data_IF_419546601319
#
_entry.id   IF_419546601319
#
_cell.length_a   1.000
_cell.length_b   1.000
_cell.length_c   1.000
_cell.angle_alpha   90.00
_cell.angle_beta   90.00
_cell.angle_gamma   90.00
#
_symmetry.space_group_name_H-M   'P 1'
#
loop_
_entity.id
_entity.type
_entity.pdbx_description
1 polymer ?
#
# COMPACT_ATOMS: atom_id res chain seq x y z
N UNK A 1 -3.62 -25.16 -13.21
CA UNK A 1 -3.78 -24.09 -12.66
C UNK A 1 -4.74 -24.04 -11.49
N UNK A 2 -4.14 -24.14 -9.99
CA UNK A 2 -5.64 -23.93 -9.30
C UNK A 2 -5.70 -22.72 -8.67
N UNK A 3 -6.83 -22.40 -8.51
CA UNK A 3 -7.74 -21.75 -7.55
C UNK A 3 -7.41 -21.18 -6.27
N UNK A 4 -6.70 -21.20 -5.46
CA UNK A 4 -6.76 -20.93 -4.07
C UNK A 4 -8.06 -19.94 -3.45
N UNK A 5 -8.63 -20.39 -2.85
CA UNK A 5 -9.97 -19.87 -2.08
C UNK A 5 -9.30 -19.35 -1.46
N UNK A 6 -9.46 -17.39 -0.99
CA UNK A 6 -8.75 -17.31 0.40
C UNK A 6 -9.69 -16.91 1.72
N UNK A 7 -9.62 -17.23 2.42
CA UNK A 7 -10.12 -16.97 4.15
C UNK A 7 -11.52 -16.05 3.69
N UNK A 8 -12.54 -17.10 4.33
CA UNK A 8 -13.85 -16.68 4.11
C UNK A 8 -14.40 -15.92 5.26
N UNK A 9 -14.15 -14.62 5.16
CA UNK A 9 -13.77 -12.75 6.31
C UNK A 9 -13.65 -12.26 5.03
N UNK A 10 -15.31 -11.33 4.78
CA UNK A 10 -15.79 -10.43 4.32
C UNK A 10 -14.56 -9.30 4.70
N UNK A 11 -13.87 -9.25 4.21
CA UNK A 11 -13.28 -7.56 4.57
C UNK A 11 -13.02 -6.02 3.85
N UNK A 12 -13.63 -5.18 4.25
CA UNK A 12 -14.50 -3.90 3.48
C UNK A 12 -13.44 -2.75 3.83
N UNK A 13 -12.62 -3.09 2.59
CA UNK A 13 -11.36 -1.50 2.16
C UNK A 13 -12.53 -0.59 2.00
N UNK A 14 -12.08 0.40 2.51
CA UNK A 14 -13.40 1.83 1.59
C UNK A 14 -12.18 2.84 2.19
N UNK A 15 -12.21 3.76 1.19
CA UNK A 15 -11.69 5.23 1.07
C UNK A 15 -12.35 6.55 0.73
N UNK A 16 -12.87 6.82 2.02
CA UNK A 16 -14.04 8.05 2.43
C UNK A 16 -13.71 9.45 1.50
N UNK A 17 -12.97 9.08 1.42
CA UNK A 17 -12.45 10.33 0.50
C UNK A 17 -11.31 10.12 -0.86
N UNK A 18 -12.03 9.03 -1.63
CA UNK A 18 -11.57 8.68 -2.76
C UNK A 18 -11.07 9.70 -3.33
N UNK A 19 -12.39 10.16 -4.16
CA UNK A 19 -12.83 11.90 -5.07
C UNK A 19 -13.44 12.88 -4.44
N UNK A 20 -12.78 13.86 -4.67
CA UNK A 20 -13.67 15.17 -4.31
C UNK A 20 -14.51 15.63 -4.93
N UNK A 21 -16.11 15.91 -4.71
CA UNK A 21 -17.61 16.19 -5.37
C UNK A 21 -17.25 17.45 -6.29
N UNK A 22 -16.21 17.72 -6.36
CA UNK A 22 -16.06 19.42 -7.02
C UNK A 22 -15.53 19.02 -8.42
N UNK A 23 -14.26 17.68 -8.14
CA UNK A 23 -14.23 17.45 -9.14
C UNK A 23 -15.08 16.08 -9.52
N UNK A 24 -15.43 15.61 -10.58
CA UNK A 24 -16.80 15.04 -11.58
C UNK A 24 -17.54 16.04 -11.99
N UNK A 25 -17.95 17.48 -11.34
CA UNK A 25 -19.13 18.70 -11.65
C UNK A 25 -17.92 20.09 -12.57
N UNK A 26 -16.72 19.65 -11.88
CA UNK A 26 -15.87 20.40 -12.85
C UNK A 26 -15.90 19.95 -14.20
N UNK A 27 -16.35 20.63 -15.60
CA UNK A 27 -16.64 20.42 -16.59
C UNK A 27 -15.11 19.98 -17.39
N UNK A 28 -14.48 20.65 -17.50
CA UNK A 28 -13.19 20.89 -17.47
C UNK A 28 -11.78 19.36 -16.95
N UNK A 29 -13.41 18.61 -16.29
CA UNK A 29 -13.00 17.01 -15.65
C UNK A 29 -12.96 16.14 -16.64
N UNK A 30 -12.08 15.98 -17.39
CA UNK A 30 -12.04 14.60 -17.87
C UNK A 30 -12.27 13.18 -17.50
N UNK A 31 -13.09 13.94 -16.11
CA UNK A 31 -13.22 11.78 -15.04
C UNK A 31 -14.57 11.75 -15.33
N UNK A 32 -15.55 12.66 -15.94
CA UNK A 32 -17.02 12.40 -16.32
C UNK A 32 -17.30 12.57 -17.56
N UNK A 33 -16.44 11.87 -18.77
CA UNK A 33 -16.62 11.77 -20.38
C UNK A 33 -18.38 11.12 -20.36
N UNK A 34 -19.29 12.14 -21.15
CA UNK A 34 -20.29 11.96 -21.57
C UNK A 34 -21.59 11.64 -20.03
N UNK A 35 -20.77 11.67 -18.59
CA UNK A 35 -21.38 11.46 -17.39
C UNK A 35 -21.01 10.14 -16.84
N UNK A 36 -20.21 9.14 -17.49
CA UNK A 36 -19.81 8.30 -17.21
C UNK A 36 -18.42 8.34 -16.16
N UNK A 37 -18.64 7.77 -14.99
CA UNK A 37 -17.54 7.70 -13.95
C UNK A 37 -16.24 6.11 -14.27
N UNK A 38 -15.38 6.11 -14.47
CA UNK A 38 -14.66 4.78 -14.96
C UNK A 38 -13.64 4.71 -13.84
N UNK A 39 -13.92 3.72 -12.84
CA UNK A 39 -13.11 3.69 -11.78
C UNK A 39 -12.13 2.08 -12.01
N UNK A 40 -10.93 2.67 -12.03
CA UNK A 40 -9.97 0.87 -12.09
C UNK A 40 -9.29 0.80 -10.50
N UNK A 41 -9.67 -0.21 -10.36
CA UNK A 41 -8.92 -0.42 -8.90
C UNK A 41 -8.29 -1.89 -9.88
N UNK A 42 -6.08 -1.45 -8.98
CA UNK A 42 -5.44 -2.31 -8.87
C UNK A 42 -5.20 -3.48 -7.74
N UNK A 43 -5.25 -4.43 -7.91
CA UNK A 43 -5.01 -5.27 -6.34
C UNK A 43 -3.66 -6.19 -6.35
N UNK A 44 -2.70 -6.06 -5.59
CA UNK A 44 -1.59 -6.39 -5.22
C UNK A 44 -1.63 -7.34 -4.19
N UNK A 45 -1.33 -8.96 -4.69
CA UNK A 45 -1.53 -9.63 -3.77
C UNK A 45 -0.30 -10.12 -3.44
N UNK A 46 0.16 -9.71 -2.30
CA UNK A 46 1.75 -10.04 -1.45
C UNK A 46 1.36 -11.33 -0.71
N UNK A 47 1.78 -12.35 -1.14
CA UNK A 47 1.96 -13.85 0.07
C UNK A 47 4.23 -13.76 -0.07
N UNK A 48 3.91 -13.91 1.35
CA UNK A 48 5.37 -14.80 1.72
C UNK A 48 5.05 -16.03 1.62
N UNK A 49 5.86 -16.76 0.34
CA UNK A 49 6.45 -17.98 0.48
C UNK A 49 7.66 -18.00 1.81
N UNK A 50 7.35 -18.65 2.89
CA UNK A 50 8.62 -18.59 3.57
C UNK A 50 9.46 -19.06 2.91
N UNK A 51 10.69 -19.01 2.05
CA UNK A 51 11.88 -19.22 1.46
C UNK A 51 12.65 -19.92 3.04
N UNK A 52 12.41 -21.33 2.43
CA UNK A 52 13.14 -22.52 2.93
C UNK A 52 14.98 -22.77 2.31
N UNK A 53 14.56 -22.40 1.19
CA UNK A 53 15.92 -22.72 -0.01
C UNK A 53 16.97 -21.23 0.71
N UNK A 54 17.63 -21.36 1.21
CA UNK A 54 18.79 -20.70 2.17
C UNK A 54 18.67 -20.56 3.52
N UNK A 55 18.67 -21.56 4.46
CA UNK A 55 19.73 -21.04 5.89
C UNK A 55 20.89 -20.86 5.86
N UNK A 56 21.24 -20.04 5.55
CA UNK A 56 23.05 -20.08 6.18
C UNK A 56 22.78 -19.44 7.64
N UNK A 57 23.41 -19.40 8.22
CA UNK A 57 22.63 -18.86 9.61
C UNK A 57 23.17 -17.54 9.67
N UNK A 58 22.76 -16.42 9.46
CA UNK A 58 23.09 -15.29 9.67
C UNK A 58 22.15 -14.55 9.53
N UNK A 59 21.02 -14.24 10.73
CA UNK A 59 20.02 -13.38 10.32
C UNK A 59 20.26 -11.60 10.40
N UNK A 60 21.04 -11.19 9.58
CA UNK A 60 21.21 -9.99 9.38
C UNK A 60 19.73 -9.10 8.59
N UNK A 61 19.29 -8.79 9.49
CA UNK A 61 17.67 -8.52 9.79
C UNK A 61 17.38 -6.59 9.18
N UNK A 62 19.04 -6.48 9.35
CA UNK A 62 18.94 -5.26 8.91
C UNK A 62 18.90 -4.75 7.72
N UNK A 63 20.02 -5.69 6.74
CA UNK A 63 19.99 -5.47 5.77
C UNK A 63 18.37 -5.87 4.36
N UNK A 64 17.94 -6.42 4.81
CA UNK A 64 16.50 -6.64 4.12
C UNK A 64 15.35 -5.40 4.51
N UNK A 65 15.74 -4.46 5.69
CA UNK A 65 15.20 -3.23 6.31
C UNK A 65 15.96 -2.19 5.55
N UNK A 66 16.97 -2.48 5.37
CA UNK A 66 17.67 -1.00 4.39
C UNK A 66 16.94 -0.89 3.41
N UNK A 67 16.87 -2.09 2.57
CA UNK A 67 16.02 -2.02 0.82
C UNK A 67 14.87 -1.87 0.98
N UNK A 68 13.82 -1.69 2.07
CA UNK A 68 12.93 -0.79 2.25
C UNK A 68 12.53 0.62 2.78
N UNK A 69 13.63 0.67 3.66
CA UNK A 69 13.95 2.25 3.81
C UNK A 69 14.51 3.08 3.00
N UNK A 70 14.96 2.47 1.97
CA UNK A 70 15.76 3.11 0.66
C UNK A 70 14.53 4.66 0.11
N UNK A 71 13.88 3.86 -0.51
CA UNK A 71 12.69 4.29 -1.50
C UNK A 71 11.45 4.65 -1.43
N UNK A 72 10.40 3.86 -0.44
CA UNK A 72 8.85 4.04 -0.52
C UNK A 72 8.60 4.58 1.05
N UNK A 73 9.09 5.20 1.71
CA UNK A 73 8.24 6.04 2.83
C UNK A 73 7.05 6.33 2.29
N UNK A 74 5.77 5.79 3.43
CA UNK A 74 4.66 6.17 2.93
C UNK A 74 4.11 6.93 4.31
N UNK A 75 4.81 7.59 4.74
CA UNK A 75 4.62 8.79 5.97
C UNK A 75 5.79 9.48 6.27
N UNK A 76 5.55 10.36 6.96
CA UNK A 76 6.60 11.76 7.63
C UNK A 76 6.38 12.10 9.29
N UNK A 77 7.24 10.98 10.11
CA UNK A 77 6.99 12.17 11.44
C UNK A 77 7.92 13.07 11.58
N UNK A 78 6.96 14.20 12.19
CA UNK A 78 7.92 15.45 12.04
C UNK A 78 8.20 15.08 13.60
N UNK A 79 9.60 16.22 13.94
CA UNK A 79 9.75 15.94 15.57
C UNK A 79 10.44 17.41 15.70
N UNK A 80 9.82 18.33 16.22
CA UNK A 80 10.07 19.80 16.33
C UNK A 80 10.61 20.47 14.64
N UNK A 81 11.42 21.01 14.59
CA UNK A 81 12.31 21.19 12.85
C UNK A 81 12.77 20.06 12.33
N UNK A 82 12.49 18.88 12.62
CA UNK A 82 13.12 17.70 12.23
C UNK A 82 12.25 16.93 11.36
N UNK A 83 11.92 16.24 10.13
CA UNK A 83 11.42 15.38 9.58
C UNK A 83 12.03 14.04 9.48
N UNK A 84 11.36 12.99 9.80
CA UNK A 84 11.77 11.42 9.54
C UNK A 84 10.96 10.81 8.45
N UNK A 85 11.12 10.37 7.77
CA UNK A 85 10.77 9.52 6.55
C UNK A 85 10.63 7.92 7.77
N UNK A 86 9.04 7.19 7.18
CA UNK A 86 9.06 6.33 7.59
C UNK A 86 7.60 4.96 6.94
N UNK A 87 7.28 4.43 7.73
CA UNK A 87 6.46 2.71 6.67
C UNK A 87 5.39 2.58 7.97
N UNK A 88 4.42 3.25 7.70
CA UNK A 88 3.13 2.77 8.73
C UNK A 88 3.40 1.65 9.10
N UNK A 89 3.19 0.66 8.21
CA UNK A 89 3.48 -0.82 8.58
C UNK A 89 4.20 -1.28 9.66
N UNK A 90 5.55 -1.03 9.35
CA UNK A 90 6.54 -0.91 10.61
C UNK A 90 6.27 -0.46 11.47
N UNK A 91 6.10 0.75 11.94
CA UNK A 91 5.18 1.23 13.14
C UNK A 91 4.08 1.02 13.69
N UNK A 92 3.62 0.40 13.00
CA UNK A 92 1.87 -0.94 13.55
C UNK A 92 2.20 -1.98 14.14
N UNK A 93 3.45 -2.59 13.40
CA UNK A 93 4.16 -3.86 13.92
C UNK A 93 5.21 -3.97 15.21
N UNK A 94 4.97 -2.44 16.09
CA UNK A 94 5.98 -2.48 17.22
C UNK A 94 5.21 -1.48 18.31
#
# INVERSE_FOLDING_TARGET
MSIQTFNKTDYICACHKFLQRSLLSDINNELLPNGDLTVVCEIFYCYGSISTVGLPTNNNIDESLNLLLGNIADCVIKVRDSKIKVHKCILASR
#
